data_IF_529545494520
#
_entry.id   IF_529545494520
#
_cell.length_a   1.000
_cell.length_b   1.000
_cell.length_c   1.000
_cell.angle_alpha   90.00
_cell.angle_beta   90.00
_cell.angle_gamma   90.00
#
_symmetry.space_group_name_H-M   'P 1'
#
loop_
_entity.id
_entity.type
_entity.pdbx_description
1 polymer ?
#
# COMPACT_ATOMS: atom_id res chain seq x y z
N UNK A 1 5.45 22.51 -42.85
CA UNK A 1 4.24 21.70 -42.35
C UNK A 1 5.16 20.34 -41.83
N UNK A 2 6.14 20.20 -40.96
CA UNK A 2 6.95 19.43 -40.73
C UNK A 2 7.26 18.98 -39.23
N UNK A 3 6.41 20.26 -38.43
CA UNK A 3 6.37 19.74 -36.60
C UNK A 3 5.23 19.31 -36.50
N UNK A 4 4.30 18.83 -37.05
CA UNK A 4 3.60 17.79 -36.65
C UNK A 4 3.05 15.85 -36.55
N UNK A 5 4.34 16.14 -37.15
CA UNK A 5 4.87 14.60 -36.67
C UNK A 5 5.56 14.63 -34.99
N UNK A 6 4.75 15.21 -34.00
CA UNK A 6 4.57 14.79 -32.75
C UNK A 6 4.30 12.85 -32.99
N UNK A 7 5.65 13.05 -32.35
CA UNK A 7 5.91 11.48 -31.74
C UNK A 7 4.76 11.29 -30.73
N UNK A 8 3.30 10.91 -31.21
CA UNK A 8 2.64 9.88 -30.61
C UNK A 8 3.84 8.86 -30.24
N UNK A 9 3.64 8.85 -28.72
CA UNK A 9 4.45 8.24 -28.15
C UNK A 9 3.30 7.05 -27.99
N UNK A 10 3.93 5.81 -28.25
CA UNK A 10 3.66 4.31 -27.91
C UNK A 10 3.09 4.65 -26.92
N UNK A 11 1.45 3.90 -26.83
CA UNK A 11 1.49 3.63 -24.83
C UNK A 11 2.09 3.29 -24.24
N UNK A 12 2.92 3.57 -23.05
CA UNK A 12 3.49 2.90 -22.19
C UNK A 12 3.09 1.35 -21.99
N UNK A 13 3.56 -0.01 -22.14
CA UNK A 13 2.92 -0.59 -21.60
C UNK A 13 4.29 -1.28 -20.66
N UNK A 14 3.37 -1.80 -19.62
CA UNK A 14 4.52 -2.24 -18.48
C UNK A 14 3.46 -3.77 -17.85
N UNK A 15 3.70 -4.60 -18.32
CA UNK A 15 3.27 -5.94 -17.79
C UNK A 15 1.90 -6.69 -18.20
N UNK A 16 1.72 -5.86 -19.74
CA UNK A 16 0.71 -5.99 -20.32
C UNK A 16 -0.38 -5.26 -20.17
N UNK A 17 0.12 -4.13 -19.37
CA UNK A 17 -1.13 -2.52 -19.14
C UNK A 17 -0.56 -1.51 -19.33
N UNK A 18 -1.85 -0.72 -20.48
CA UNK A 18 -1.56 0.61 -20.92
C UNK A 18 -1.42 1.37 -19.67
N UNK A 19 -0.06 2.09 -19.81
CA UNK A 19 -0.20 3.49 -18.98
C UNK A 19 -0.55 4.64 -19.49
N UNK A 20 -1.87 4.68 -18.73
CA UNK A 20 -2.69 6.32 -18.94
C UNK A 20 -2.45 7.23 -18.19
N UNK A 21 -2.29 7.27 -17.34
CA UNK A 21 -1.27 8.27 -16.63
C UNK A 21 -0.16 8.91 -17.19
N UNK A 22 0.38 9.71 -18.23
CA UNK A 22 1.64 9.84 -18.40
C UNK A 22 2.20 11.09 -18.22
N UNK A 23 1.36 12.14 -17.80
CA UNK A 23 1.88 13.30 -16.82
C UNK A 23 1.36 13.35 -15.59
N UNK A 24 2.23 14.24 -14.67
CA UNK A 24 2.20 14.38 -13.25
C UNK A 24 0.84 14.99 -13.35
N UNK A 25 -0.12 14.63 -12.86
CA UNK A 25 -1.16 15.28 -12.35
C UNK A 25 -1.46 16.39 -10.94
N UNK A 26 -1.78 17.53 -10.95
CA UNK A 26 -1.42 18.75 -9.73
C UNK A 26 -1.96 17.75 -8.54
N UNK A 27 -2.98 16.98 -8.50
CA UNK A 27 -3.36 16.19 -7.47
C UNK A 27 -2.57 15.35 -6.74
N UNK A 28 -1.97 14.37 -8.11
CA UNK A 28 -0.62 13.86 -7.20
C UNK A 28 0.60 14.25 -6.68
N UNK A 29 0.82 15.39 -7.54
CA UNK A 29 2.02 16.41 -6.97
C UNK A 29 1.29 16.76 -5.51
N UNK A 30 0.21 16.95 -5.34
CA UNK A 30 -0.69 17.38 -4.09
C UNK A 30 -0.01 16.32 -3.33
N UNK A 31 -0.95 15.32 -4.10
CA UNK A 31 -0.46 13.80 -3.12
C UNK A 31 1.02 13.94 -2.52
N UNK A 32 2.08 13.51 -3.36
CA UNK A 32 3.36 13.48 -3.03
C UNK A 32 4.11 14.53 -2.39
N UNK A 33 3.51 15.37 -2.09
CA UNK A 33 4.21 16.91 -1.31
C UNK A 33 3.62 16.65 0.11
N UNK A 34 2.27 15.83 0.26
CA UNK A 34 1.76 15.71 1.65
C UNK A 34 2.43 14.36 2.25
N UNK A 35 2.90 13.25 1.47
CA UNK A 35 3.72 11.97 1.75
C UNK A 35 5.13 12.22 2.09
N UNK A 36 5.63 13.10 1.47
CA UNK A 36 6.57 13.88 1.56
C UNK A 36 6.73 14.91 2.98
N UNK A 37 6.28 16.14 3.63
CA UNK A 37 5.70 15.91 4.62
C UNK A 37 5.70 15.73 5.75
N UNK A 38 5.02 14.48 5.33
CA UNK A 38 4.44 13.33 6.74
C UNK A 38 5.41 12.51 6.79
N UNK A 39 6.59 12.35 5.80
CA UNK A 39 7.61 11.21 6.25
C UNK A 39 9.02 12.44 6.90
N UNK A 40 9.04 13.84 6.31
CA UNK A 40 10.03 15.27 6.86
C UNK A 40 9.35 15.16 8.44
N UNK A 41 8.13 14.93 9.00
CA UNK A 41 7.79 15.36 10.00
C UNK A 41 7.85 14.00 10.99
N UNK A 42 7.99 13.08 10.77
CA UNK A 42 8.16 12.23 11.31
C UNK A 42 9.62 11.60 11.68
N UNK A 43 10.70 12.45 11.09
CA UNK A 43 12.30 12.55 11.32
C UNK A 43 12.48 13.73 12.25
N UNK A 44 11.87 14.73 11.98
CA UNK A 44 12.04 15.88 12.91
C UNK A 44 11.67 15.55 14.49
N UNK A 45 10.81 14.68 14.61
CA UNK A 45 10.48 14.30 15.40
C UNK A 45 11.22 13.43 16.45
N UNK A 46 12.86 13.73 16.30
CA UNK A 46 13.48 13.04 17.05
C UNK A 46 14.62 14.28 17.62
N UNK A 47 15.05 14.53 18.86
CA UNK A 47 15.30 14.77 19.53
C UNK A 47 17.23 14.82 19.25
N UNK A 48 17.60 16.06 18.81
CA UNK A 48 18.87 16.06 19.22
C UNK A 48 19.89 15.72 20.19
N UNK A 49 20.62 14.53 20.34
CA UNK A 49 21.40 14.08 20.64
C UNK A 49 22.68 14.66 21.44
N UNK A 50 22.74 14.77 22.88
CA UNK A 50 23.10 15.99 23.38
C UNK A 50 24.75 15.21 23.95
N UNK A 51 25.24 13.95 23.42
CA UNK A 51 26.13 12.88 23.64
C UNK A 51 26.16 12.08 23.14
N UNK A 52 27.30 11.07 23.34
CA UNK A 52 27.13 10.02 21.97
C UNK A 52 26.42 8.73 22.79
N UNK A 53 25.83 8.69 23.83
CA UNK A 53 24.91 7.92 24.87
C UNK A 53 23.56 8.08 24.02
N UNK A 54 23.01 9.31 24.09
CA UNK A 54 22.19 9.90 23.54
C UNK A 54 21.65 9.56 22.13
N UNK A 55 23.26 9.61 21.05
CA UNK A 55 23.20 9.29 19.65
C UNK A 55 22.76 7.98 19.78
N UNK A 56 23.19 6.94 20.06
CA UNK A 56 23.02 5.36 19.87
C UNK A 56 21.82 5.11 20.29
N UNK A 57 20.65 5.58 21.63
CA UNK A 57 19.98 5.73 21.78
C UNK A 57 18.84 6.01 20.82
N UNK A 58 19.09 7.22 20.05
CA UNK A 58 18.16 7.66 18.61
C UNK A 58 18.58 6.45 17.64
N UNK A 59 20.13 5.92 17.39
CA UNK A 59 20.37 5.18 16.14
C UNK A 59 19.35 3.95 16.51
N UNK A 60 19.49 3.51 17.87
CA UNK A 60 17.89 2.07 17.88
C UNK A 60 17.06 2.57 17.38
N UNK A 61 16.64 3.96 17.95
CA UNK A 61 15.56 4.32 17.30
C UNK A 61 14.72 4.43 16.23
N UNK A 62 15.87 4.53 15.44
CA UNK A 62 15.91 4.62 14.01
C UNK A 62 15.35 3.15 13.04
N UNK A 63 15.35 2.32 13.38
CA UNK A 63 14.25 0.91 13.43
C UNK A 63 13.35 1.45 13.11
N UNK A 64 12.38 1.80 14.55
CA UNK A 64 10.92 1.90 14.35
C UNK A 64 10.50 3.06 13.00
N UNK A 65 11.33 4.11 12.95
CA UNK A 65 11.50 4.94 11.99
C UNK A 65 11.55 4.32 10.68
N UNK A 66 12.34 3.36 10.69
CA UNK A 66 12.53 2.96 9.40
C UNK A 66 10.95 1.75 9.05
N UNK A 67 10.65 0.87 9.92
CA UNK A 67 9.35 0.13 9.69
C UNK A 67 8.07 1.30 9.55
N UNK A 68 7.90 2.63 10.31
CA UNK A 68 6.56 3.21 9.60
C UNK A 68 6.83 3.95 7.93
N UNK A 69 8.66 4.09 8.24
CA UNK A 69 8.61 4.78 6.52
C UNK A 69 8.38 3.80 5.84
N UNK A 70 8.66 2.76 5.63
CA UNK A 70 8.07 1.09 4.55
C UNK A 70 6.67 1.46 4.95
N UNK A 71 5.67 1.57 5.47
CA UNK A 71 4.62 1.83 5.59
C UNK A 71 3.74 2.62 4.66
N UNK A 72 4.21 3.87 5.41
CA UNK A 72 3.97 4.84 4.21
C UNK A 72 4.33 5.25 2.82
N UNK A 73 5.70 4.11 2.73
CA UNK A 73 6.28 4.33 1.26
C UNK A 73 5.38 3.11 0.59
N UNK A 74 4.81 2.28 1.56
CA UNK A 74 4.09 1.20 0.94
C UNK A 74 2.38 1.75 0.29
N UNK A 75 2.00 2.56 0.88
CA UNK A 75 0.52 3.70 0.63
C UNK A 75 1.23 4.46 -0.49
N UNK A 76 1.90 5.50 -0.82
CA UNK A 76 2.28 6.26 -1.52
C UNK A 76 2.64 5.47 -2.99
N UNK A 77 3.76 4.14 -2.68
CA UNK A 77 3.73 3.61 -4.07
C UNK A 77 2.52 2.45 -4.61
N UNK A 78 1.44 2.02 -3.80
CA UNK A 78 0.07 1.86 -4.14
C UNK A 78 -0.83 2.94 -5.43
N UNK A 79 -0.58 4.35 -4.47
CA UNK A 79 -1.37 5.42 -4.95
C UNK A 79 -0.65 5.80 -6.38
N UNK A 80 0.72 5.83 -6.50
CA UNK A 80 1.72 6.50 -7.56
C UNK A 80 1.27 4.83 -8.74
N UNK A 81 1.22 3.91 -8.11
CA UNK A 81 0.92 2.61 -9.41
C UNK A 81 -0.63 3.17 -9.91
N UNK A 82 -1.57 3.86 -8.87
CA UNK A 82 -2.83 3.74 -9.27
C UNK A 82 -3.25 4.76 -10.27
N UNK A 83 -2.58 5.59 -10.07
CA UNK A 83 -2.20 7.14 -10.71
C UNK A 83 -1.75 6.68 -12.08
N UNK A 84 -0.73 6.08 -12.39
CA UNK A 84 -0.13 5.92 -13.95
C UNK A 84 -0.83 5.00 -14.43
N UNK A 85 -1.21 3.73 -13.80
CA UNK A 85 -2.43 3.12 -14.29
C UNK A 85 -3.30 3.69 -15.37
N UNK A 86 -4.53 4.25 -14.21
CA UNK A 86 -5.87 4.37 -14.81
C UNK A 86 -5.82 6.40 -15.30
N UNK A 87 -4.91 6.83 -14.62
CA UNK A 87 -4.98 8.39 -15.33
C UNK A 87 -6.08 9.51 -14.94
N UNK A 88 -6.47 8.79 -13.96
CA UNK A 88 -8.38 9.32 -13.30
C UNK A 88 -8.22 10.70 -12.66
N UNK A 89 -9.01 11.70 -12.82
CA UNK A 89 -8.57 13.04 -12.23
C UNK A 89 -10.00 13.45 -12.00
N UNK A 90 -11.05 12.54 -11.73
CA UNK A 90 -12.48 13.32 -11.73
C UNK A 90 -12.76 13.28 -10.11
N UNK A 91 -14.24 13.51 -9.77
CA UNK A 91 -13.84 14.23 -8.52
C UNK A 91 -14.20 13.10 -7.50
N UNK A 92 -14.36 11.91 -7.68
CA UNK A 92 -14.81 10.03 -6.81
C UNK A 92 -13.20 10.44 -6.49
N UNK A 93 -12.06 10.25 -7.33
CA UNK A 93 -10.64 10.08 -7.28
C UNK A 93 -10.11 11.54 -6.57
N UNK A 94 -10.58 12.48 -6.94
CA UNK A 94 -10.06 13.60 -6.11
C UNK A 94 -10.19 13.56 -4.44
N UNK A 95 -11.69 13.49 -4.71
CA UNK A 95 -11.80 12.95 -2.77
C UNK A 95 -11.64 12.21 -2.06
N UNK A 96 -11.38 10.71 -2.62
CA UNK A 96 -10.84 9.53 -2.10
C UNK A 96 -9.15 9.80 -2.02
N UNK A 97 -8.26 10.50 -2.54
CA UNK A 97 -6.87 10.41 -2.79
C UNK A 97 -7.00 11.92 -1.70
N UNK A 98 -7.93 12.74 -1.52
CA UNK A 98 -8.23 13.55 -0.19
C UNK A 98 -8.70 12.87 1.36
N UNK A 99 -9.31 11.84 1.28
CA UNK A 99 -9.30 10.92 2.35
C UNK A 99 -8.55 9.63 2.65
N UNK A 100 -7.54 9.82 1.96
CA UNK A 100 -6.19 8.51 1.67
C UNK A 100 -5.22 9.59 2.65
N UNK A 101 -5.11 10.50 1.97
CA UNK A 101 -4.13 11.88 2.54
C UNK A 101 -4.23 11.83 4.19
N UNK A 102 -5.58 12.44 4.30
CA UNK A 102 -6.26 13.15 5.70
C UNK A 102 -5.59 11.32 6.83
N UNK A 103 -6.07 10.55 6.14
CA UNK A 103 -6.33 9.27 7.49
C UNK A 103 -4.23 8.92 7.41
N UNK A 104 -3.39 9.44 6.24
CA UNK A 104 -1.95 8.47 6.25
C UNK A 104 -1.85 10.18 7.33
N UNK A 105 -2.02 11.34 7.01
CA UNK A 105 -1.79 12.19 8.20
C UNK A 105 -2.02 12.21 9.66
N UNK A 106 -3.19 11.59 9.83
CA UNK A 106 -3.88 11.31 11.34
C UNK A 106 -3.10 9.99 11.53
N UNK A 107 -2.63 9.36 11.17
CA UNK A 107 -2.07 8.11 11.58
C UNK A 107 -0.66 8.40 12.00
N UNK A 108 0.48 9.51 11.21
CA UNK A 108 1.89 10.13 11.55
C UNK A 108 2.17 9.39 12.95
N UNK A 109 1.41 9.84 13.72
CA UNK A 109 2.16 9.82 15.15
C UNK A 109 1.68 8.22 15.64
N UNK A 110 0.43 8.39 16.02
CA UNK A 110 -0.08 6.56 15.95
C UNK A 110 0.96 5.45 15.35
N UNK A 111 0.73 5.63 14.49
CA UNK A 111 1.93 4.32 13.66
C UNK A 111 3.41 4.47 14.30
N UNK A 112 4.15 6.03 14.28
CA UNK A 112 5.15 5.98 15.07
C UNK A 112 5.39 5.40 16.57
N UNK A 113 4.19 5.34 17.61
CA UNK A 113 4.09 4.62 18.91
C UNK A 113 3.91 3.26 18.38
N UNK A 114 3.15 2.57 17.57
CA UNK A 114 2.77 1.26 17.34
C UNK A 114 4.25 0.72 16.79
N UNK A 115 5.39 1.13 15.99
CA UNK A 115 6.25 0.84 15.88
C UNK A 115 7.41 0.75 17.23
N UNK A 116 7.36 1.67 17.63
CA UNK A 116 8.60 1.47 18.88
C UNK A 116 7.69 0.67 19.78
N UNK A 117 5.91 0.23 20.03
CA UNK A 117 6.32 -1.06 20.98
C UNK A 117 6.13 -2.11 20.06
N UNK A 118 6.51 -2.07 19.01
CA UNK A 118 6.74 -2.95 18.47
C UNK A 118 8.11 -3.60 18.27
N UNK A 119 9.02 -2.68 18.27
CA UNK A 119 10.62 -2.88 18.17
C UNK A 119 10.83 -3.21 19.59
N UNK A 120 10.22 -2.48 20.72
CA UNK A 120 10.73 -2.98 22.12
C UNK A 120 10.13 -4.12 22.53
N UNK A 121 8.95 -4.42 22.53
CA UNK A 121 7.92 -5.61 22.65
C UNK A 121 8.11 -6.72 22.17
N UNK A 122 8.32 -7.17 20.83
CA UNK A 122 8.56 -8.09 19.78
C UNK A 122 9.78 -8.19 19.18
N UNK A 123 10.68 -7.46 19.28
CA UNK A 123 12.02 -7.54 18.62
C UNK A 123 12.78 -7.02 19.88
N UNK A 124 12.79 -6.58 21.25
CA UNK A 124 13.46 -6.76 22.09
C UNK A 124 14.34 -5.65 22.40
N UNK A 125 14.29 -5.11 21.29
CA UNK A 125 15.43 -3.73 20.97
C UNK A 125 15.26 -2.75 22.17
N UNK A 126 16.09 -2.59 23.54
CA UNK A 126 16.44 -1.80 24.58
C UNK A 126 16.99 -0.21 24.04
N UNK A 127 16.62 0.67 24.92
CA UNK A 127 16.59 2.20 25.04
C UNK A 127 16.72 2.42 23.32
N UNK A 128 15.69 2.81 23.03
CA UNK A 128 15.12 3.18 21.79
C UNK A 128 14.84 5.11 21.61
N UNK A 129 15.53 5.53 22.97
CA UNK A 129 14.51 7.05 23.41
C UNK A 129 12.89 7.11 23.98
N UNK A 130 12.10 6.15 23.71
CA UNK A 130 10.88 5.55 24.60
C UNK A 130 10.73 4.94 25.56
N UNK A 131 10.49 5.45 26.49
CA UNK A 131 9.46 4.21 27.52
C UNK A 131 8.12 4.29 27.75
N UNK A 132 7.72 2.90 27.71
CA UNK A 132 6.23 2.47 27.51
C UNK A 132 5.35 3.15 29.19
N UNK A 133 5.24 4.57 29.40
CA UNK A 133 4.46 5.08 30.35
C UNK A 133 3.36 3.90 29.68
N UNK A 134 3.09 3.22 29.37
CA UNK A 134 1.48 2.17 29.50
C UNK A 134 1.51 2.12 31.44
N UNK A 135 0.31 2.52 31.39
CA UNK A 135 -0.15 3.00 33.14
C UNK A 135 -0.51 1.07 33.50
N UNK A 136 -0.79 1.40 34.75
CA UNK A 136 -0.80 0.43 35.25
C UNK A 136 -1.92 -1.33 34.57
N UNK A 137 -2.77 -0.72 33.69
CA UNK A 137 -3.51 -1.90 32.75
C UNK A 137 -2.72 -1.88 31.80
N UNK A 138 -1.60 -2.74 30.96
CA UNK A 138 -1.01 -3.01 29.70
C UNK A 138 -2.34 -3.79 28.52
N UNK A 139 -3.05 -4.16 29.30
CA UNK A 139 -4.05 -5.06 28.42
C UNK A 139 -4.84 -4.34 27.60
N UNK A 140 -5.78 -3.55 28.61
CA UNK A 140 -6.51 -2.43 27.87
C UNK A 140 -6.13 -1.76 26.94
N UNK A 141 -4.84 -0.98 27.63
CA UNK A 141 -3.82 0.23 26.53
C UNK A 141 -3.64 -0.69 25.05
N UNK A 142 -3.14 -2.06 25.24
CA UNK A 142 -2.89 -2.02 23.97
C UNK A 142 -4.15 -2.54 23.29
N UNK A 143 -5.46 -3.26 23.96
CA UNK A 143 -6.75 -3.52 23.15
C UNK A 143 -7.27 -2.34 22.32
N UNK A 144 -6.82 -0.86 23.24
CA UNK A 144 -7.17 0.32 22.54
C UNK A 144 -6.36 1.11 21.09
N UNK A 145 -4.86 0.42 21.40
CA UNK A 145 -4.14 0.68 19.98
C UNK A 145 -4.62 -0.38 18.74
N UNK A 146 -4.97 -1.63 19.46
CA UNK A 146 -5.03 -2.32 17.68
C UNK A 146 -6.95 -2.11 17.52
N UNK A 147 -7.65 -1.32 18.27
CA UNK A 147 -8.65 -0.90 17.21
C UNK A 147 -8.50 0.47 16.55
N UNK A 148 -7.42 1.43 17.17
CA UNK A 148 -7.13 2.55 16.51
C UNK A 148 -6.80 2.40 15.15
N UNK A 149 -5.19 1.65 15.28
CA UNK A 149 -5.14 0.94 13.94
C UNK A 149 -5.58 -0.11 13.12
N UNK A 150 -6.39 -0.62 13.70
CA UNK A 150 -7.34 -1.46 12.86
C UNK A 150 -8.82 -0.88 11.86
N UNK A 151 -9.07 0.27 12.61
CA UNK A 151 -9.84 1.60 11.93
C UNK A 151 -8.77 2.43 10.73
N UNK A 152 -7.30 2.37 11.08
CA UNK A 152 -7.01 3.33 10.18
C UNK A 152 -6.39 2.51 8.92
N UNK A 153 -6.31 1.28 9.54
CA UNK A 153 -5.99 0.47 8.22
C UNK A 153 -6.94 -0.47 7.19
N UNK A 154 -8.12 -0.15 8.16
CA UNK A 154 -9.38 -0.61 7.29
C UNK A 154 -9.89 0.67 6.25
N UNK A 155 -9.36 1.84 6.85
CA UNK A 155 -10.22 2.75 5.86
C UNK A 155 -9.20 3.01 5.02
N UNK A 156 -7.76 2.45 4.66
CA UNK A 156 -6.99 2.46 3.78
C UNK A 156 -7.59 1.71 2.87
N UNK A 157 -7.91 0.62 3.35
CA UNK A 157 -8.00 -0.49 2.44
C UNK A 157 -9.19 -0.23 1.54
N UNK A 158 -10.66 0.36 2.20
CA UNK A 158 -11.32 0.90 2.08
C UNK A 158 -11.31 1.89 1.17
N UNK A 159 -10.82 2.36 0.86
CA UNK A 159 -10.23 3.85 0.00
C UNK A 159 -9.81 3.38 -1.28
N UNK A 160 -8.33 2.45 -1.48
CA UNK A 160 -8.08 1.57 -2.53
C UNK A 160 -9.35 0.57 -2.93
N UNK A 161 -10.07 0.10 -1.86
CA UNK A 161 -11.11 -0.62 -2.69
C UNK A 161 -12.15 0.14 -3.77
N UNK A 162 -12.56 1.62 -2.73
CA UNK A 162 -13.04 2.37 -3.71
C UNK A 162 -12.83 3.26 -4.59
N UNK A 163 -11.09 3.25 -4.94
CA UNK A 163 -10.32 3.27 -5.72
C UNK A 163 -10.81 2.76 -6.76
N UNK A 164 -9.96 1.63 -7.00
CA UNK A 164 -9.94 0.25 -8.00
C UNK A 164 -11.50 0.33 -8.44
N UNK A 165 -12.33 0.53 -7.33
CA UNK A 165 -13.66 -0.38 -7.56
C UNK A 165 -14.46 0.96 -8.78
N UNK A 166 -13.83 2.26 -8.72
CA UNK A 166 -14.53 3.39 -9.58
C UNK A 166 -13.93 3.24 -10.81
N UNK A 167 -12.51 3.01 -10.98
CA UNK A 167 -11.73 2.71 -12.07
C UNK A 167 -12.31 1.66 -12.59
N UNK A 168 -12.65 0.49 -12.40
CA UNK A 168 -13.27 -0.66 -12.92
C UNK A 168 -15.02 -0.23 -13.53
N UNK A 169 -15.27 0.71 -12.85
CA UNK A 169 -16.82 0.92 -13.07
C UNK A 169 -16.82 2.32 -14.41
N UNK A 170 -15.29 2.76 -14.83
CA UNK A 170 -14.98 3.75 -15.71
C UNK A 170 -14.47 2.35 -16.90
N UNK A 171 -14.40 1.49 -16.76
CA UNK A 171 -13.63 0.45 -18.02
C UNK A 171 -13.98 1.19 -19.52
N UNK A 172 -14.96 1.21 -19.89
CA UNK A 172 -15.58 1.65 -21.06
C UNK A 172 -14.82 2.99 -21.27
N UNK A 173 -14.84 3.40 -21.00
CA UNK A 173 -14.48 5.07 -20.70
C UNK A 173 -13.19 4.76 -20.74
N UNK A 174 -12.38 3.93 -20.08
CA UNK A 174 -10.64 3.61 -20.21
C UNK A 174 -9.91 2.77 -21.51
N UNK A 175 -10.91 2.08 -22.24
CA UNK A 175 -11.14 1.50 -23.01
C UNK A 175 -10.04 0.23 -22.62
N UNK A 176 -10.90 -0.15 -21.31
CA UNK A 176 -9.76 -1.20 -20.84
C UNK A 176 -9.78 -2.45 -21.55
N UNK A 177 -8.73 -3.20 -21.38
CA UNK A 177 -8.70 -4.66 -22.39
C UNK A 177 -9.25 -5.86 -21.30
N UNK A 178 -9.54 -7.09 -21.89
CA UNK A 178 -9.49 -8.29 -20.94
C UNK A 178 -8.67 -8.17 -19.97
N UNK A 179 -7.43 -8.27 -20.14
CA UNK A 179 -6.41 -8.42 -19.00
C UNK A 179 -6.39 -6.99 -18.14
N UNK A 180 -6.75 -6.01 -18.50
CA UNK A 180 -6.67 -4.90 -17.71
C UNK A 180 -7.70 -4.86 -16.81
N UNK A 181 -8.98 -5.36 -17.68
CA UNK A 181 -10.33 -5.92 -16.60
C UNK A 181 -10.31 -6.46 -15.41
N UNK A 182 -9.53 -7.68 -15.90
CA UNK A 182 -9.24 -8.87 -14.85
C UNK A 182 -8.28 -8.61 -13.78
N UNK A 183 -7.62 -7.28 -13.85
CA UNK A 183 -6.51 -7.18 -12.85
C UNK A 183 -6.97 -6.05 -11.89
N UNK A 184 -7.85 -5.07 -12.66
CA UNK A 184 -8.33 -4.09 -11.79
C UNK A 184 -9.47 -4.32 -11.18
N UNK A 185 -10.27 -5.89 -11.36
CA UNK A 185 -11.19 -6.29 -10.64
C UNK A 185 -10.26 -7.41 -9.76
N UNK A 186 -9.18 -7.83 -9.71
CA UNK A 186 -8.26 -8.89 -9.13
C UNK A 186 -7.90 -7.62 -8.02
N UNK A 187 -7.03 -6.08 -8.22
CA UNK A 187 -6.89 -5.59 -7.30
C UNK A 187 -8.15 -5.11 -6.09
N UNK A 188 -8.91 -4.66 -6.41
CA UNK A 188 -10.28 -4.51 -6.19
C UNK A 188 -10.64 -5.36 -4.63
N UNK A 189 -11.03 -6.81 -5.43
CA UNK A 189 -10.94 -8.08 -4.54
C UNK A 189 -9.72 -8.45 -3.22
N UNK A 190 -8.64 -8.00 -3.44
CA UNK A 190 -7.00 -7.71 -3.30
C UNK A 190 -7.51 -6.34 -1.59
N UNK A 191 -7.69 -5.76 -2.19
CA UNK A 191 -7.88 -4.86 -0.89
C UNK A 191 -8.98 -4.93 0.33
N UNK A 192 -10.07 -5.34 -0.21
CA UNK A 192 -11.37 -6.33 0.40
C UNK A 192 -11.16 -7.35 1.13
N UNK A 193 -10.14 -8.40 0.62
CA UNK A 193 -9.28 -9.36 1.41
C UNK A 193 -8.28 -8.67 2.65
N UNK A 194 -7.62 -7.73 2.25
CA UNK A 194 -6.86 -6.95 3.24
C UNK A 194 -8.12 -6.23 4.24
N UNK A 195 -9.21 -6.00 3.94
CA UNK A 195 -10.20 -5.66 5.18
C UNK A 195 -10.39 -6.25 6.35
N UNK A 196 -9.92 -7.76 5.79
CA UNK A 196 -10.70 -8.98 6.67
C UNK A 196 -9.78 -8.98 7.79
N UNK A 197 -8.37 -8.26 7.69
CA UNK A 197 -7.50 -8.61 8.64
C UNK A 197 -7.31 -7.18 9.85
N UNK A 198 -7.72 -6.14 9.78
CA UNK A 198 -7.97 -5.48 10.94
C UNK A 198 -9.64 -5.47 11.34
N UNK A 199 -10.47 -6.18 10.26
CA UNK A 199 -11.65 -6.47 10.95
C UNK A 199 -12.05 -7.64 11.95
N UNK A 200 -10.68 -8.58 11.51
CA UNK A 200 -10.25 -9.75 13.06
C UNK A 200 -9.70 -9.29 13.69
N UNK A 201 -8.92 -8.47 13.44
CA UNK A 201 -7.85 -7.70 14.84
C UNK A 201 -8.90 -6.79 15.69
N UNK A 202 -9.65 -6.59 15.32
CA UNK A 202 -10.96 -5.77 16.21
C UNK A 202 -11.92 -6.29 16.93
N UNK A 203 -12.40 -7.47 16.13
CA UNK A 203 -12.98 -8.81 16.81
C UNK A 203 -12.54 -8.97 17.90
N UNK A 204 -10.82 -9.86 17.49
CA UNK A 204 -10.42 -10.42 18.36
C UNK A 204 -10.55 -9.29 19.81
N UNK A 205 -10.29 -8.22 19.88
CA UNK A 205 -9.79 -7.36 21.04
C UNK A 205 -11.55 -7.36 21.83
N UNK A 206 -12.58 -7.25 21.17
CA UNK A 206 -14.15 -6.54 21.40
C UNK A 206 -14.39 -8.04 22.07
N UNK A 207 -14.15 -9.28 21.52
CA UNK A 207 -15.16 -10.36 21.81
C UNK A 207 -14.45 -11.56 22.57
N UNK A 208 -12.86 -11.49 22.72
CA UNK A 208 -12.18 -12.53 22.98
C UNK A 208 -11.69 -11.92 24.42
N UNK A 209 -11.29 -13.09 25.62
CA UNK A 209 -11.01 -12.74 26.89
C UNK A 209 -9.50 -11.75 26.67
N UNK A 210 -8.83 -10.98 27.47
CA UNK A 210 -7.53 -9.70 27.71
C UNK A 210 -6.57 -10.58 27.19
N UNK A 211 -6.66 -12.05 27.95
CA UNK A 211 -5.28 -13.00 27.93
C UNK A 211 -4.67 -12.88 26.28
N UNK A 212 -6.16 -13.03 25.28
CA UNK A 212 -5.58 -13.31 23.81
C UNK A 212 -5.54 -11.95 23.06
N UNK A 213 -5.16 -10.77 23.75
CA UNK A 213 -5.11 -9.77 23.15
C UNK A 213 -3.54 -9.69 22.25
N UNK A 214 -2.82 -10.20 22.50
CA UNK A 214 -1.56 -10.50 21.90
C UNK A 214 -1.78 -10.93 20.63
N UNK A 215 -2.99 -11.35 20.49
CA UNK A 215 -3.01 -12.64 18.81
C UNK A 215 -3.49 -11.41 17.63
N UNK A 216 -4.65 -10.06 18.51
CA UNK A 216 -4.88 -9.14 17.59
C UNK A 216 -3.96 -8.76 16.92
N UNK A 217 -2.90 -8.49 17.43
CA UNK A 217 -1.24 -8.10 16.62
C UNK A 217 -0.78 -9.15 15.40
N UNK A 218 -1.09 -10.19 16.26
CA UNK A 218 -0.62 -11.77 15.42
C UNK A 218 -1.42 -11.75 13.92
N UNK A 219 -2.58 -11.19 13.79
CA UNK A 219 -3.41 -11.65 12.67
C UNK A 219 -2.52 -10.46 11.59
N UNK A 220 -2.15 -9.33 11.79
CA UNK A 220 -1.05 -8.79 10.71
C UNK A 220 -0.23 -9.56 9.65
N UNK A 221 0.10 -10.19 10.17
CA UNK A 221 1.10 -10.84 9.70
C UNK A 221 0.82 -11.75 8.51
N UNK A 222 -0.91 -12.16 8.09
CA UNK A 222 -1.55 -12.68 7.74
C UNK A 222 -2.06 -11.83 6.58
N UNK A 223 -1.25 -10.64 6.61
CA UNK A 223 -1.48 -9.80 5.45
C UNK A 223 -0.34 -10.44 4.43
N UNK A 224 1.00 -11.05 5.06
CA UNK A 224 2.13 -10.97 3.45
C UNK A 224 1.60 -12.58 2.93
N UNK A 225 0.52 -13.17 3.66
CA UNK A 225 0.14 -14.43 3.79
C UNK A 225 -1.22 -14.12 2.15
N UNK A 226 -1.73 -13.28 2.04
CA UNK A 226 -2.96 -12.86 1.67
C UNK A 226 -2.28 -12.14 0.03
N UNK A 227 -1.39 -11.44 0.59
CA UNK A 227 -0.18 -11.00 -0.47
C UNK A 227 0.16 -11.98 -1.74
N UNK A 228 0.91 -13.49 -0.66
CA UNK A 228 1.64 -14.25 -1.53
C UNK A 228 0.17 -15.03 -2.00
N UNK A 229 -0.92 -15.75 -1.87
CA UNK A 229 -2.02 -16.37 -2.33
C UNK A 229 -2.67 -15.48 -3.42
N UNK A 230 -2.69 -13.68 -3.17
CA UNK A 230 -3.14 -13.44 -4.17
C UNK A 230 -2.33 -13.46 -5.17
N UNK A 231 -1.01 -13.37 -5.47
CA UNK A 231 -0.03 -13.05 -6.54
C UNK A 231 0.00 -14.32 -7.13
N UNK A 232 0.14 -15.63 -6.42
CA UNK A 232 0.15 -16.76 -7.03
C UNK A 232 -1.29 -16.78 -8.00
N UNK A 233 -1.97 -16.58 -7.33
CA UNK A 233 -3.23 -16.94 -7.89
C UNK A 233 -4.08 -15.91 -9.41
N UNK A 234 -3.19 -14.49 -8.84
CA UNK A 234 -3.32 -13.44 -10.53
C UNK A 234 -2.31 -14.07 -11.22
N UNK A 235 -1.29 -14.15 -10.66
CA UNK A 235 -0.72 -15.00 -12.16
C UNK A 235 -0.59 -16.08 -13.30
N UNK A 236 -1.51 -16.83 -12.63
CA UNK A 236 -1.98 -18.25 -12.84
C UNK A 236 -3.24 -17.86 -14.12
N UNK A 237 -3.77 -17.28 -12.98
CA UNK A 237 -5.42 -16.38 -14.53
C UNK A 237 -4.44 -15.68 -15.16
N UNK A 238 -3.52 -14.65 -14.97
CA UNK A 238 -3.15 -13.54 -16.06
C UNK A 238 -2.76 -14.44 -17.17
N UNK A 239 -1.71 -15.52 -16.87
CA UNK A 239 -1.21 -16.51 -17.79
C UNK A 239 -2.55 -17.25 -18.34
N UNK A 240 -2.55 -17.69 -17.90
CA UNK A 240 -4.23 -18.42 -18.55
C UNK A 240 -4.97 -17.70 -19.67
N UNK A 241 -5.34 -16.06 -19.04
CA UNK A 241 -5.68 -15.59 -19.99
C UNK A 241 -5.39 -14.92 -21.37
N UNK A 242 -3.84 -14.34 -21.06
CA UNK A 242 -3.15 -14.26 -22.60
C UNK A 242 -2.87 -15.33 -23.24
N UNK A 243 -2.78 -16.62 -22.52
CA UNK A 243 -2.86 -18.09 -23.55
C UNK A 243 -3.82 -18.22 -24.52
N UNK A 244 -5.16 -18.12 -23.46
CA UNK A 244 -6.33 -18.58 -24.22
C UNK A 244 -6.57 -17.23 -25.08
N UNK A 245 -5.89 -15.73 -25.05
CA UNK A 245 -5.88 -14.96 -26.28
C UNK A 245 -5.38 -15.30 -27.29
N UNK A 246 -4.12 -16.21 -26.89
CA UNK A 246 -2.99 -16.20 -27.80
C UNK A 246 -3.62 -17.49 -28.85
N UNK A 247 -4.00 -18.21 -28.51
CA UNK A 247 -4.87 -19.58 -29.20
C UNK A 247 -6.17 -18.63 -29.88
N UNK A 248 -6.91 -17.91 -29.45
CA UNK A 248 -7.58 -17.12 -30.46
C UNK A 248 -7.21 -16.00 -31.64
N UNK A 249 -6.01 -15.54 -31.77
CA UNK A 249 -5.40 -15.10 -32.07
C UNK A 249 -5.73 -13.37 -32.17
N UNK A 250 -5.81 -13.18 -30.72
CA UNK A 250 -6.52 -11.53 -30.05
C UNK A 250 -5.50 -10.80 -29.15
N UNK A 251 -4.11 -11.44 -29.06
CA UNK A 251 -3.20 -10.82 -28.49
C UNK A 251 -2.92 -9.19 -29.64
N UNK A 252 -2.97 -8.20 -28.55
CA UNK A 252 -2.08 -7.37 -29.67
C UNK A 252 -0.41 -7.27 -29.92
N UNK A 253 -0.44 -6.54 -31.00
CA UNK A 253 1.72 -6.66 -31.29
C UNK A 253 2.06 -6.25 -29.49
N UNK A 254 1.41 -5.30 -29.32
CA UNK A 254 1.92 -4.67 -27.66
C UNK A 254 1.83 -5.54 -26.58
N UNK A 255 0.81 -6.36 -26.46
CA UNK A 255 0.91 -7.68 -25.35
C UNK A 255 1.84 -9.13 -25.97
N UNK A 256 2.25 -9.07 -27.31
CA UNK A 256 3.14 -10.13 -27.82
C UNK A 256 4.47 -9.64 -27.26
N UNK A 257 4.96 -8.39 -27.41
CA UNK A 257 6.68 -7.82 -27.23
C UNK A 257 6.41 -7.93 -25.20
N UNK A 258 5.71 -7.91 -24.70
CA UNK A 258 5.79 -8.02 -23.35
C UNK A 258 6.18 -9.08 -22.99
N UNK A 259 5.10 -10.04 -23.56
CA UNK A 259 5.05 -11.25 -22.84
C UNK A 259 6.66 -12.40 -23.13
N UNK A 260 6.82 -11.98 -24.69
CA UNK A 260 8.83 -12.67 -24.89
C UNK A 260 9.74 -12.12 -23.85
N UNK A 261 10.04 -10.62 -23.30
CA UNK A 261 10.45 -10.31 -22.46
C UNK A 261 10.37 -10.94 -21.03
N UNK A 262 9.01 -11.69 -20.41
CA UNK A 262 9.12 -12.26 -19.52
C UNK A 262 9.19 -13.89 -19.45
N UNK A 263 9.13 -14.15 -21.16
CA UNK A 263 9.74 -15.65 -21.10
C UNK A 263 11.49 -15.78 -20.99
N UNK A 264 12.25 -14.56 -21.31
CA UNK A 264 13.58 -14.43 -21.23
C UNK A 264 14.00 -14.13 -19.85
N UNK A 265 13.39 -14.13 -18.93
CA UNK A 265 13.97 -13.75 -17.29
C UNK A 265 14.46 -15.07 -16.87
N UNK A 266 15.88 -15.54 -16.94
CA UNK A 266 16.54 -16.86 -16.90
C UNK A 266 15.58 -17.16 -15.21
N UNK A 267 15.61 -18.22 -14.72
CA UNK A 267 15.25 -18.99 -13.97
C UNK A 267 16.69 -18.48 -12.74
N UNK A 268 16.00 -17.64 -11.69
CA UNK A 268 17.17 -17.07 -10.49
C UNK A 268 17.84 -18.29 -9.86
N UNK A 269 19.33 -17.41 -10.11
CA UNK A 269 20.03 -18.69 -9.66
C UNK A 269 20.58 -19.12 -8.41
#
# INVERSE_FOLDING_TARGET
MVRRALVEKAPEVIEGFRMRGTEVSRLEAFADCVFGFGITLLVVNIDTPKDFAHLMIAMRGLVAFGLCFAVFYGVWSRHYTYCRRYGLEDAPVRFLTVVMLFVVLAYLYPLRFLTLVFVTGVLGIKNVGWTPAVGNDINANLGNLFIVYGVGVAAIQLVFSALYGHAYQQRDKLKLDEIEILDTRWWTREQLAYLLIPLLSISIVEFLPYRMIGLAGWIYFGMGFIGWIHGSMHGKRHRALVEKMEAEGRLSEDQLSTENDLVEVPPPA
#
